data_IF_595185464027
#
_entry.id   IF_595185464027
#
_cell.length_a   1.000
_cell.length_b   1.000
_cell.length_c   1.000
_cell.angle_alpha   90.00
_cell.angle_beta   90.00
_cell.angle_gamma   90.00
#
_symmetry.space_group_name_H-M   'P 1'
#
loop_
_entity.id
_entity.type
_entity.pdbx_description
1 polymer ?
#
# COMPACT_ATOMS: atom_id res chain seq x y z
N UNK A 1 -15.56 -11.89 40.47
CA UNK A 1 -16.28 -10.77 39.84
C UNK A 1 -15.45 -10.51 38.10
N UNK A 2 -15.97 -11.39 37.49
CA UNK A 2 -15.60 -11.83 35.88
C UNK A 2 -15.65 -10.61 34.86
N UNK A 3 -14.58 -10.28 34.71
CA UNK A 3 -14.10 -9.07 33.33
C UNK A 3 -15.14 -9.84 32.33
N UNK A 4 -16.74 -8.60 32.02
CA UNK A 4 -17.42 -9.17 31.00
C UNK A 4 -16.63 -9.25 29.81
N UNK A 5 -16.66 -9.85 28.81
CA UNK A 5 -15.84 -9.93 27.16
C UNK A 5 -17.20 -9.14 26.46
N UNK A 6 -17.04 -8.15 25.59
CA UNK A 6 -17.68 -7.06 25.08
C UNK A 6 -18.70 -7.47 23.75
N UNK A 7 -18.79 -8.13 23.22
CA UNK A 7 -19.55 -9.22 22.04
C UNK A 7 -20.13 -9.98 22.73
N UNK A 8 -21.67 -10.03 22.10
CA UNK A 8 -22.24 -11.69 22.07
C UNK A 8 -22.15 -12.72 21.75
N UNK A 9 -21.60 -12.44 20.71
CA UNK A 9 -21.09 -13.26 19.62
C UNK A 9 -20.09 -13.11 18.74
N UNK A 10 -19.21 -14.00 18.96
CA UNK A 10 -17.71 -13.92 18.00
C UNK A 10 -17.41 -15.00 18.70
N UNK A 11 -16.27 -16.17 17.48
CA UNK A 11 -15.69 -17.06 17.41
C UNK A 11 -14.18 -16.56 17.31
N UNK A 12 -13.80 -17.36 18.34
CA UNK A 12 -12.21 -17.30 18.35
C UNK A 12 -11.34 -18.77 18.07
N UNK A 13 -11.40 -18.97 16.57
CA UNK A 13 -10.67 -19.50 16.23
C UNK A 13 -9.29 -19.85 16.71
N UNK A 14 -8.78 -21.22 16.48
CA UNK A 14 -7.47 -20.87 16.86
C UNK A 14 -6.82 -20.44 16.10
N UNK A 15 -5.70 -19.85 16.63
CA UNK A 15 -4.43 -18.76 15.77
C UNK A 15 -3.77 -19.20 15.04
N UNK A 16 -3.40 -20.80 15.36
CA UNK A 16 -2.52 -21.57 14.28
C UNK A 16 -0.65 -20.82 14.50
N UNK A 17 -0.63 -19.66 15.51
CA UNK A 17 0.55 -19.34 15.15
C UNK A 17 1.78 -20.29 15.82
N UNK A 18 1.55 -21.39 16.43
CA UNK A 18 2.65 -22.00 16.63
C UNK A 18 3.58 -22.60 15.81
N UNK A 19 2.71 -23.15 14.39
CA UNK A 19 3.56 -23.63 13.16
C UNK A 19 4.60 -22.81 12.64
N UNK A 20 5.01 -21.61 12.71
CA UNK A 20 5.73 -20.75 12.08
C UNK A 20 6.27 -19.46 13.12
N UNK A 21 5.74 -19.38 14.43
CA UNK A 21 6.51 -18.15 15.43
C UNK A 21 8.22 -19.03 15.82
N UNK A 22 8.41 -19.54 15.63
CA UNK A 22 9.97 -20.42 15.49
C UNK A 22 10.65 -20.46 14.15
N UNK A 23 10.17 -20.01 13.10
CA UNK A 23 11.09 -20.21 11.68
C UNK A 23 11.77 -18.92 11.42
N UNK A 24 13.20 -18.86 11.05
CA UNK A 24 13.32 -17.86 10.68
C UNK A 24 13.10 -16.82 9.95
N UNK A 25 13.24 -15.66 9.85
CA UNK A 25 12.85 -14.56 8.73
C UNK A 25 13.07 -15.40 7.45
N UNK A 26 12.42 -15.01 6.30
CA UNK A 26 13.45 -15.38 5.08
C UNK A 26 12.91 -14.32 4.13
N UNK A 27 13.99 -14.29 3.01
CA UNK A 27 13.38 -13.44 1.79
C UNK A 27 12.57 -13.81 1.08
N UNK A 28 11.21 -12.79 0.30
CA UNK A 28 10.32 -13.10 -0.54
C UNK A 28 10.70 -12.54 -1.53
N UNK A 29 10.27 -13.56 -2.80
CA UNK A 29 11.34 -13.18 -3.85
C UNK A 29 10.08 -12.33 -4.52
N UNK A 30 10.96 -11.25 -5.60
CA UNK A 30 9.83 -9.88 -6.11
C UNK A 30 8.91 -10.85 -6.91
N UNK A 31 7.78 -10.49 -6.99
CA UNK A 31 6.62 -11.14 -7.86
C UNK A 31 6.97 -10.06 -9.24
N UNK A 32 6.55 -10.64 -10.62
CA UNK A 32 6.29 -10.66 -11.72
C UNK A 32 5.92 -9.12 -12.11
N UNK A 33 4.77 -9.45 -11.67
CA UNK A 33 3.63 -7.94 -11.17
C UNK A 33 3.35 -7.48 -9.90
N UNK A 34 3.19 -6.12 -9.87
CA UNK A 34 2.30 -5.49 -8.72
C UNK A 34 1.56 -4.75 -8.77
N UNK A 35 0.49 -5.46 -8.40
CA UNK A 35 -0.84 -4.47 -9.21
C UNK A 35 -1.19 -3.92 -7.84
N UNK A 36 -1.16 -2.26 -7.63
CA UNK A 36 -1.74 -1.30 -6.95
C UNK A 36 -2.84 -0.73 -6.84
N UNK A 37 -4.00 -1.10 -6.42
CA UNK A 37 -5.18 -0.84 -6.81
C UNK A 37 -5.42 1.09 -6.24
N UNK A 38 -5.79 1.55 -6.54
CA UNK A 38 -6.19 3.17 -6.91
C UNK A 38 -7.29 3.12 -5.10
N UNK A 39 -7.97 2.08 -4.80
CA UNK A 39 -8.83 2.39 -4.08
C UNK A 39 -8.69 1.62 -2.61
N UNK A 40 -7.84 1.96 -1.92
CA UNK A 40 -6.88 1.34 -0.46
C UNK A 40 -7.62 2.10 0.93
N UNK A 41 -8.56 2.81 0.34
CA UNK A 41 -9.39 3.54 1.81
C UNK A 41 -10.73 3.73 1.16
N UNK A 42 -11.62 4.22 2.46
CA UNK A 42 -13.26 4.05 2.21
C UNK A 42 -13.80 5.17 1.49
N UNK A 43 -12.57 6.75 0.87
CA UNK A 43 -12.81 7.36 0.38
C UNK A 43 -12.88 7.25 -1.25
N UNK A 44 -12.83 8.23 -2.02
CA UNK A 44 -12.65 8.21 -3.38
C UNK A 44 -11.64 7.24 -4.19
N UNK A 45 -11.53 6.62 -5.09
CA UNK A 45 -10.29 6.15 -5.64
C UNK A 45 -9.20 7.27 -5.74
N UNK A 46 -8.19 7.50 -5.48
CA UNK A 46 -7.11 7.74 -6.30
C UNK A 46 -7.00 7.62 -7.63
N UNK A 47 -6.69 8.95 -8.27
CA UNK A 47 -6.67 9.33 -9.61
C UNK A 47 -5.29 9.36 -10.45
N UNK A 48 -5.33 8.41 -11.45
CA UNK A 48 -3.86 7.35 -12.41
C UNK A 48 -3.52 8.78 -12.46
N UNK A 49 -1.80 9.13 -12.07
CA UNK A 49 -0.64 10.26 -12.38
C UNK A 49 0.32 9.73 -13.34
N UNK A 50 0.16 8.06 -13.40
CA UNK A 50 0.91 7.66 -14.48
C UNK A 50 0.13 6.47 -15.80
N UNK A 51 0.86 6.31 -17.07
CA UNK A 51 0.31 6.42 -18.13
C UNK A 51 1.14 4.99 -18.06
N UNK A 52 0.89 3.69 -19.18
CA UNK A 52 1.65 2.78 -19.58
C UNK A 52 2.77 3.12 -20.23
N UNK A 53 3.68 2.40 -19.80
CA UNK A 53 5.03 2.58 -19.82
C UNK A 53 6.00 3.37 -19.44
N UNK A 54 5.53 4.18 -18.31
CA UNK A 54 5.98 4.77 -17.75
C UNK A 54 7.04 4.15 -16.54
N UNK A 55 8.33 4.49 -16.40
CA UNK A 55 8.97 4.01 -15.13
C UNK A 55 8.81 4.91 -14.19
N UNK A 56 8.56 4.04 -13.03
CA UNK A 56 8.31 4.72 -11.71
C UNK A 56 9.72 4.21 -10.58
N UNK A 57 9.74 5.09 -9.16
CA UNK A 57 10.46 5.14 -8.34
C UNK A 57 9.90 4.54 -7.43
N UNK A 58 10.45 3.73 -6.58
CA UNK A 58 9.75 3.38 -5.23
C UNK A 58 9.34 4.49 -4.43
N UNK A 59 8.60 4.41 -3.92
CA UNK A 59 7.35 5.94 -3.11
C UNK A 59 6.81 6.38 -4.04
N UNK A 60 7.18 6.82 -5.19
CA UNK A 60 6.84 7.72 -6.38
C UNK A 60 5.65 7.63 -6.65
N UNK A 61 4.48 9.04 -6.05
CA UNK A 61 3.26 8.81 -6.16
C UNK A 61 2.58 8.27 -7.74
N UNK A 62 2.06 7.34 -7.85
CA UNK A 62 0.94 6.90 -8.97
C UNK A 62 -0.44 7.14 -8.93
N UNK A 63 -1.27 8.07 -7.99
CA UNK A 63 -2.14 8.06 -7.83
C UNK A 63 -2.35 9.38 -6.77
N UNK A 64 -3.18 10.28 -7.82
CA UNK A 64 -3.52 11.35 -6.76
C UNK A 64 -4.79 11.19 -6.25
N UNK A 65 -4.81 12.12 -5.01
CA UNK A 65 -5.56 11.84 -4.10
C UNK A 65 -6.86 12.85 -4.91
N UNK A 66 -8.20 12.71 -4.77
CA UNK A 66 -9.53 12.65 -5.61
C UNK A 66 -10.48 13.03 -4.25
N UNK A 67 -11.17 14.26 -4.20
CA UNK A 67 -12.46 14.16 -3.61
C UNK A 67 -12.01 14.75 -2.02
N UNK A 68 -13.24 14.82 -1.16
CA UNK A 68 -13.18 15.17 0.14
C UNK A 68 -12.27 14.13 1.07
N UNK A 69 -12.53 12.80 0.52
CA UNK A 69 -11.52 11.72 1.67
C UNK A 69 -11.09 11.10 0.61
N UNK A 70 -9.49 11.17 0.08
CA UNK A 70 -8.58 10.80 -0.14
C UNK A 70 -7.21 10.37 -0.23
N UNK A 71 -5.85 10.05 -0.09
CA UNK A 71 -5.39 9.70 -0.39
C UNK A 71 -4.37 9.67 -1.33
N UNK A 72 -2.80 9.65 -1.20
CA UNK A 72 -2.29 9.44 -2.28
C UNK A 72 -1.71 8.15 -2.66
N UNK A 73 -1.60 7.28 -3.46
CA UNK A 73 -0.98 6.17 -3.74
C UNK A 73 0.00 6.36 -4.12
N UNK A 74 0.50 5.48 -4.07
CA UNK A 74 2.70 5.41 -4.07
C UNK A 74 2.91 4.24 -4.49
N UNK A 75 4.32 4.13 -5.79
CA UNK A 75 4.82 2.36 -5.85
C UNK A 75 5.20 2.09 -5.11
N UNK A 76 5.19 0.50 -4.93
CA UNK A 76 5.74 -0.43 -3.83
C UNK A 76 7.29 -0.60 -4.59
N UNK A 77 7.56 -0.40 -5.67
CA UNK A 77 8.76 -0.55 -6.07
C UNK A 77 8.65 -0.01 -7.06
N UNK A 78 10.02 0.17 -7.47
CA UNK A 78 10.94 0.76 -9.16
C UNK A 78 10.44 -0.32 -10.60
N UNK A 79 10.18 0.66 -11.51
CA UNK A 79 10.25 -0.62 -12.51
C UNK A 79 9.26 0.45 -13.30
N UNK A 80 8.51 -0.88 -14.74
CA UNK A 80 7.59 -0.20 -15.36
C UNK A 80 6.59 -0.25 -15.51
N UNK A 81 5.20 0.93 -15.56
CA UNK A 81 4.33 0.60 -15.55
C UNK A 81 3.27 -0.31 -16.84
N UNK A 82 2.89 -1.19 -16.50
CA UNK A 82 2.41 -2.22 -17.67
C UNK A 82 1.26 -1.51 -17.88
N UNK A 83 0.19 -1.62 -16.85
CA UNK A 83 -1.13 -0.61 -17.45
C UNK A 83 -1.67 0.02 -16.08
N UNK A 84 -2.78 0.70 -16.04
CA UNK A 84 -3.37 1.66 -15.83
C UNK A 84 -5.02 0.86 -16.06
N UNK A 85 -5.70 -0.54 -14.98
CA UNK A 85 -6.71 -0.82 -15.95
C UNK A 85 -7.45 -1.16 -14.51
N UNK A 86 -8.94 -1.99 -14.42
CA UNK A 86 -9.16 -2.92 -13.26
C UNK A 86 -8.56 -4.10 -13.16
N UNK A 87 -8.44 -4.46 -11.69
CA UNK A 87 -7.53 -5.33 -11.75
C UNK A 87 -8.92 -6.53 -10.40
N UNK A 88 -8.63 -7.96 -10.30
CA UNK A 88 -9.33 -8.55 -9.22
C UNK A 88 -8.96 -8.06 -7.86
N UNK A 89 -9.81 -7.73 -7.14
CA UNK A 89 -9.49 -7.05 -5.75
C UNK A 89 -10.49 -8.20 -4.49
N UNK A 90 -9.49 -8.34 -3.31
CA UNK A 90 -10.08 -9.73 -2.26
C UNK A 90 -11.55 -9.48 -2.00
N UNK A 91 -12.08 -8.21 -2.34
CA UNK A 91 -13.45 -7.90 -2.21
C UNK A 91 -14.36 -8.44 -3.17
N UNK A 92 -14.04 -9.07 -3.95
CA UNK A 92 -14.65 -9.89 -5.11
C UNK A 92 -15.04 -8.56 -6.44
N UNK A 93 -14.75 -7.42 -6.65
CA UNK A 93 -14.60 -6.57 -7.37
C UNK A 93 -13.36 -6.42 -8.35
N UNK A 94 -13.49 -5.77 -9.31
CA UNK A 94 -12.37 -5.58 -10.05
C UNK A 94 -11.97 -3.96 -9.24
N UNK A 95 -11.03 -3.02 -8.80
CA UNK A 95 -10.63 -2.16 -8.89
C UNK A 95 -9.14 -1.30 -9.40
N UNK A 96 -10.12 0.17 -10.25
CA UNK A 96 -8.94 0.74 -11.05
C UNK A 96 -7.41 0.83 -10.55
N UNK A 97 -6.36 0.31 -10.79
CA UNK A 97 -5.09 -0.01 -10.42
C UNK A 97 -3.92 0.39 -11.48
N UNK A 98 -3.26 0.27 -10.99
CA UNK A 98 -1.77 0.02 -11.98
C UNK A 98 -0.93 -1.02 -11.29
N UNK A 99 -0.82 -1.34 -12.86
CA UNK A 99 0.00 -2.68 -12.81
C UNK A 99 1.48 -2.27 -13.30
N UNK A 100 2.84 -2.58 -12.15
CA UNK A 100 4.04 -2.34 -11.80
C UNK A 100 4.81 -3.54 -12.69
N UNK A 101 5.66 -3.81 -13.64
CA UNK A 101 6.65 -4.84 -13.63
C UNK A 101 8.24 -4.14 -12.58
N UNK A 102 7.92 -4.71 -11.35
CA UNK A 102 9.63 -4.33 -11.15
C UNK A 102 10.67 -4.76 -11.80
N UNK A 103 11.80 -4.46 -11.45
CA UNK A 103 12.96 -4.07 -12.11
C UNK A 103 14.05 -4.64 -11.40
N UNK A 104 13.39 -4.80 -10.09
CA UNK A 104 14.91 -5.52 -9.11
C UNK A 104 15.57 -4.54 -8.36
N UNK A 105 16.03 -3.22 -8.75
CA UNK A 105 16.50 -2.59 -8.43
C UNK A 105 16.23 -1.60 -6.69
N UNK A 106 14.83 -2.04 -6.76
CA UNK A 106 14.27 -1.07 -5.40
C UNK A 106 14.82 0.23 -5.14
N UNK A 107 15.24 1.17 -6.49
CA UNK A 107 15.40 2.81 -6.72
C UNK A 107 14.12 3.62 -6.16
N UNK A 108 14.62 4.18 -4.88
CA UNK A 108 13.63 5.43 -3.95
C UNK A 108 13.43 6.48 -5.07
N UNK A 109 12.47 6.95 -5.07
CA UNK A 109 12.01 8.36 -5.22
C UNK A 109 12.88 9.32 -4.09
N UNK A 110 13.81 10.11 -4.84
CA UNK A 110 14.37 11.60 -3.65
C UNK A 110 13.15 11.91 -2.66
N UNK A 111 13.02 11.22 -1.45
CA UNK A 111 12.09 11.79 -0.57
C UNK A 111 13.17 13.06 0.58
N UNK A 112 11.75 12.97 1.83
CA UNK A 112 12.32 14.56 2.35
C UNK A 112 13.24 14.32 3.13
N UNK A 113 13.88 13.61 3.22
CA UNK A 113 14.76 12.96 4.37
C UNK A 113 14.73 12.41 5.55
N UNK A 114 15.59 12.28 6.39
CA UNK A 114 15.41 12.19 7.55
C UNK A 114 15.27 12.94 8.30
N UNK A 115 13.93 12.77 9.25
CA UNK A 115 14.04 14.01 10.30
C UNK A 115 13.25 13.34 11.44
N UNK A 116 13.53 13.58 12.50
CA UNK A 116 12.81 12.85 14.04
C UNK A 116 10.91 13.40 14.40
N UNK A 117 10.50 12.31 13.87
CA UNK A 117 8.61 12.76 13.64
C UNK A 117 8.00 13.41 15.13
N UNK A 118 9.23 13.50 16.39
CA UNK A 118 8.17 13.95 16.99
C UNK A 118 8.40 15.38 17.48
N UNK A 119 9.79 16.04 16.92
CA UNK A 119 10.06 17.08 16.40
C UNK A 119 9.19 17.68 15.22
N UNK A 120 8.58 17.22 14.55
CA UNK A 120 8.00 17.74 13.01
C UNK A 120 6.45 18.07 13.95
N UNK A 121 6.03 19.19 12.94
CA UNK A 121 4.49 19.87 13.13
C UNK A 121 3.52 19.19 12.32
N UNK A 122 2.40 18.90 13.19
CA UNK A 122 1.67 17.87 12.68
C UNK A 122 1.07 18.19 10.66
N UNK A 123 1.58 19.40 10.02
CA UNK A 123 1.02 19.36 8.71
C UNK A 123 2.91 19.16 7.83
N UNK A 124 3.86 18.98 8.50
CA UNK A 124 5.42 18.70 8.06
C UNK A 124 4.94 17.41 7.97
N UNK A 125 4.76 16.92 8.80
CA UNK A 125 4.11 15.29 8.85
C UNK A 125 3.75 14.53 7.94
N UNK A 126 2.13 15.62 7.64
CA UNK A 126 1.49 15.73 6.45
C UNK A 126 2.25 15.64 4.94
N UNK A 127 2.84 16.64 5.30
CA UNK A 127 3.22 16.46 3.52
C UNK A 127 4.28 16.06 3.30
N UNK A 128 5.46 15.24 4.31
CA UNK A 128 6.08 14.32 4.15
C UNK A 128 5.58 12.93 3.56
N UNK A 129 4.20 13.02 3.66
CA UNK A 129 3.43 11.61 3.62
C UNK A 129 2.41 11.36 2.09
N UNK A 130 2.15 12.85 1.60
CA UNK A 130 1.40 13.30 0.55
C UNK A 130 2.10 12.91 -0.85
#
# INVERSE_FOLDING_TARGET
>A
MGKLKTFPAGIHPPDNKQWSAHLPIEECPLSEELVIPLAQHIGAPAEPCVEKGAQVKKGQVIGNAKGFVSVPVHASSSGEVLAVEPRPHPTGRSLPSVVIRPDGEDAWVEGPGEADPQSLGADEVRDRIR
#
